data_IF_032655190905
#
_entry.id   IF_032655190905
#
_cell.length_a   1.000
_cell.length_b   1.000
_cell.length_c   1.000
_cell.angle_alpha   90.00
_cell.angle_beta   90.00
_cell.angle_gamma   90.00
#
_symmetry.space_group_name_H-M   'P 1'
#
loop_
_entity.id
_entity.type
_entity.pdbx_description
1 polymer ?
#
# COMPACT_ATOMS: atom_id res chain seq x y z
N UNK A 1 18.62 55.94 -4.09
CA UNK A 1 19.46 55.72 -5.86
C UNK A 1 20.69 54.53 -5.52
N UNK A 2 20.24 53.82 -5.65
CA UNK A 2 21.44 52.31 -5.97
C UNK A 2 22.27 52.59 -7.45
N UNK A 3 23.32 53.38 -7.75
CA UNK A 3 24.00 53.04 -8.52
C UNK A 3 23.81 52.21 -9.67
N UNK A 4 22.82 51.83 -10.68
CA UNK A 4 23.05 50.59 -11.36
C UNK A 4 24.35 50.25 -11.94
N UNK A 5 25.09 48.75 -11.78
CA UNK A 5 26.41 48.46 -11.99
C UNK A 5 27.08 48.76 -13.43
N UNK A 6 26.23 49.51 -14.03
CA UNK A 6 26.55 49.83 -15.56
C UNK A 6 27.55 51.30 -15.13
N UNK A 7 27.28 52.21 -14.14
CA UNK A 7 28.42 53.25 -14.10
C UNK A 7 29.45 53.11 -13.64
N UNK A 8 30.05 51.65 -13.14
CA UNK A 8 31.30 51.52 -11.85
C UNK A 8 32.47 51.07 -13.12
N UNK A 9 33.26 51.86 -13.09
CA UNK A 9 34.60 51.01 -14.09
C UNK A 9 35.50 50.43 -12.82
N UNK A 10 35.29 49.04 -12.79
CA UNK A 10 35.64 47.72 -12.08
C UNK A 10 37.65 47.55 -12.93
N UNK A 11 37.72 48.04 -13.40
CA UNK A 11 39.03 47.89 -14.40
C UNK A 11 40.34 48.18 -13.11
N UNK A 12 39.82 48.91 -12.62
CA UNK A 12 40.88 49.14 -11.37
C UNK A 12 40.67 48.18 -9.99
N UNK A 13 39.67 48.00 -10.59
CA UNK A 13 39.96 46.54 -8.52
C UNK A 13 40.48 45.38 -8.66
N UNK A 14 40.81 45.27 -7.81
CA UNK A 14 41.32 43.59 -7.71
C UNK A 14 40.80 42.78 -7.28
N UNK A 15 40.61 41.56 -8.47
CA UNK A 15 39.37 40.38 -8.39
C UNK A 15 40.50 38.90 -7.89
N UNK A 16 40.10 38.22 -6.63
CA UNK A 16 40.86 37.58 -6.20
C UNK A 16 39.69 36.07 -5.82
N UNK A 17 40.05 35.41 -7.43
CA UNK A 17 38.86 34.07 -6.95
C UNK A 17 39.35 32.99 -5.95
N UNK A 18 38.29 32.34 -5.47
CA UNK A 18 38.36 31.73 -4.15
C UNK A 18 37.68 29.98 -4.09
N UNK A 19 37.93 29.02 -3.76
CA UNK A 19 37.52 27.50 -4.24
C UNK A 19 37.63 27.68 -2.85
N UNK A 20 36.13 27.13 -2.01
CA UNK A 20 36.11 26.88 -0.89
C UNK A 20 36.77 27.75 0.34
N UNK A 21 36.63 28.95 0.17
CA UNK A 21 38.01 29.74 0.84
C UNK A 21 39.15 30.01 0.66
N UNK A 22 39.51 29.04 0.49
CA UNK A 22 41.02 28.93 -0.11
C UNK A 22 41.35 29.87 -1.29
N UNK A 23 42.33 30.74 -1.80
CA UNK A 23 42.53 31.34 -2.45
C UNK A 23 43.52 30.95 -3.80
N UNK A 24 43.39 30.74 -4.85
CA UNK A 24 44.02 30.11 -5.72
C UNK A 24 45.33 30.62 -6.30
N UNK A 25 46.51 30.50 -6.27
CA UNK A 25 47.12 31.20 -6.67
C UNK A 25 47.51 30.98 -8.29
N UNK A 26 47.97 32.43 -8.81
CA UNK A 26 47.71 33.06 -10.02
C UNK A 26 46.65 33.00 -10.90
N UNK A 27 45.59 33.11 -9.93
CA UNK A 27 43.89 33.18 -10.23
C UNK A 27 43.49 34.49 -10.34
N UNK A 28 43.95 35.86 -10.68
CA UNK A 28 43.46 37.14 -10.93
C UNK A 28 42.79 37.57 -11.54
N UNK A 29 41.67 38.14 -12.15
CA UNK A 29 41.43 38.56 -13.15
C UNK A 29 39.70 38.57 -13.13
N UNK A 30 38.55 38.62 -14.44
CA UNK A 30 37.49 39.06 -14.72
C UNK A 30 37.03 37.37 -15.06
N UNK A 31 37.95 36.65 -15.22
CA UNK A 31 37.13 35.27 -15.44
C UNK A 31 37.97 34.21 -14.79
N UNK A 32 37.42 33.06 -14.43
CA UNK A 32 37.97 31.90 -13.81
C UNK A 32 37.19 30.69 -14.60
N UNK A 33 38.44 29.71 -14.89
CA UNK A 33 38.58 28.34 -15.62
C UNK A 33 37.83 27.55 -14.40
N UNK A 34 36.86 27.17 -14.22
CA UNK A 34 36.33 25.76 -13.65
C UNK A 34 36.40 24.61 -14.13
N UNK A 35 36.77 24.27 -15.33
CA UNK A 35 36.99 23.15 -15.76
C UNK A 35 37.90 21.99 -15.16
N UNK A 36 38.85 22.39 -14.60
CA UNK A 36 40.04 21.88 -13.96
C UNK A 36 39.29 21.64 -12.44
N UNK A 37 38.04 21.49 -11.98
CA UNK A 37 37.36 21.73 -11.11
C UNK A 37 36.92 19.92 -10.35
N UNK A 38 37.33 19.11 -10.22
CA UNK A 38 36.62 17.47 -10.09
C UNK A 38 35.07 17.26 -9.67
N UNK A 39 34.67 16.38 -10.49
CA UNK A 39 33.24 16.35 -10.11
C UNK A 39 32.91 16.34 -8.83
N UNK A 40 31.70 16.52 -8.03
CA UNK A 40 31.42 17.45 -7.16
C UNK A 40 31.10 18.52 -6.81
N UNK A 41 30.67 19.43 -5.47
CA UNK A 41 29.90 20.55 -5.38
C UNK A 41 31.40 21.33 -4.91
N UNK A 42 31.42 22.60 -5.42
CA UNK A 42 32.39 23.51 -5.33
C UNK A 42 31.70 24.73 -5.28
N UNK A 43 32.01 25.43 -4.15
CA UNK A 43 31.67 26.97 -3.59
C UNK A 43 32.89 27.88 -3.94
N UNK A 44 32.09 28.50 -5.40
CA UNK A 44 33.39 29.43 -6.34
C UNK A 44 32.96 30.70 -5.76
N UNK A 45 33.93 31.76 -5.12
CA UNK A 45 33.52 33.09 -4.94
C UNK A 45 34.85 34.03 -5.17
N UNK A 46 34.44 35.07 -5.86
CA UNK A 46 34.94 36.50 -6.07
C UNK A 46 35.21 37.33 -5.06
N UNK A 47 36.69 37.44 -4.81
CA UNK A 47 36.64 38.90 -3.72
C UNK A 47 37.38 39.84 -4.54
N UNK A 48 36.38 41.19 -4.90
CA UNK A 48 36.56 42.52 -5.17
C UNK A 48 37.35 43.33 -4.35
N UNK A 49 38.19 44.13 -4.39
CA UNK A 49 38.77 44.93 -3.53
C UNK A 49 39.25 46.28 -4.42
N UNK A 50 38.45 47.51 -3.86
CA UNK A 50 38.77 48.57 -4.59
C UNK A 50 39.76 49.30 -3.83
N UNK A 51 39.82 50.51 -4.93
CA UNK A 51 40.90 51.59 -4.58
C UNK A 51 41.01 52.00 -3.18
N UNK A 52 40.18 51.91 -2.03
CA UNK A 52 39.80 52.31 -0.74
C UNK A 52 40.07 51.37 0.19
N UNK A 53 40.80 50.07 -0.45
CA UNK A 53 41.18 49.18 0.28
C UNK A 53 39.31 48.55 0.86
N UNK A 54 38.15 48.64 0.39
CA UNK A 54 37.14 47.93 0.92
C UNK A 54 37.21 46.61 -0.21
N UNK A 55 36.51 45.64 0.82
CA UNK A 55 36.79 44.49 -0.10
C UNK A 55 34.83 43.94 0.31
N UNK A 56 34.93 43.50 -1.17
CA UNK A 56 33.24 42.42 -1.03
C UNK A 56 33.38 41.18 -1.84
N UNK A 57 32.26 40.58 -0.96
CA UNK A 57 32.91 38.82 -1.62
C UNK A 57 31.69 38.26 -2.12
N UNK A 58 31.74 37.73 -3.45
CA UNK A 58 30.38 36.81 -3.94
C UNK A 58 30.85 35.67 -4.13
N UNK A 59 29.83 35.08 -3.75
CA UNK A 59 30.08 33.16 -4.13
C UNK A 59 28.75 32.62 -4.28
N UNK A 60 28.79 31.62 -5.73
CA UNK A 60 28.04 30.68 -6.14
C UNK A 60 28.64 29.51 -5.60
N UNK A 61 27.60 28.37 -5.64
CA UNK A 61 27.65 26.89 -5.35
C UNK A 61 27.63 26.58 -7.15
N UNK A 62 29.18 25.77 -7.78
CA UNK A 62 29.37 25.08 -8.72
C UNK A 62 28.76 23.88 -8.12
N UNK A 63 28.18 22.79 -8.76
CA UNK A 63 27.78 21.06 -9.07
C UNK A 63 28.57 20.64 -10.49
N UNK A 64 29.44 20.17 -10.27
CA UNK A 64 29.80 19.80 -11.21
C UNK A 64 29.75 17.78 -11.40
N UNK A 65 29.01 17.27 -12.22
CA UNK A 65 28.60 16.31 -12.60
C UNK A 65 29.64 15.22 -12.81
N UNK A 66 29.62 14.01 -12.73
CA UNK A 66 30.88 13.01 -12.99
C UNK A 66 30.12 12.95 -14.42
N UNK A 67 31.93 12.01 -15.15
CA UNK A 67 31.43 11.91 -16.78
C UNK A 67 30.36 10.63 -16.41
N UNK A 68 30.53 10.86 -17.61
CA UNK A 68 29.55 9.27 -18.35
C UNK A 68 29.95 7.83 -17.78
N UNK A 69 31.44 7.87 -18.55
CA UNK A 69 32.35 6.52 -18.49
C UNK A 69 33.33 7.10 -17.46
N UNK A 70 33.47 6.56 -16.18
CA UNK A 70 34.17 6.87 -14.53
C UNK A 70 34.60 5.35 -14.37
N UNK A 71 35.74 5.06 -13.97
CA UNK A 71 36.54 4.31 -13.98
C UNK A 71 35.76 3.25 -12.21
N UNK A 72 36.11 2.35 -11.68
CA UNK A 72 35.82 1.83 -10.89
C UNK A 72 36.23 2.41 -9.70
N UNK A 73 37.49 3.17 -9.35
CA UNK A 73 38.07 4.03 -8.25
C UNK A 73 37.53 5.91 -8.46
N UNK A 74 37.00 6.11 -9.55
CA UNK A 74 36.22 7.28 -10.11
C UNK A 74 34.65 7.35 -9.47
N UNK A 75 34.01 6.30 -9.32
CA UNK A 75 32.50 5.88 -8.84
C UNK A 75 32.98 6.00 -7.60
N UNK A 76 33.74 5.25 -6.78
CA UNK A 76 34.02 5.31 -5.25
C UNK A 76 33.77 6.26 -4.88
N UNK A 77 34.42 7.46 -5.32
CA UNK A 77 34.62 9.18 -4.60
C UNK A 77 33.70 10.04 -5.44
N UNK A 78 33.05 9.53 -6.19
CA UNK A 78 31.72 10.76 -7.31
C UNK A 78 30.76 10.72 -5.99
N UNK A 79 30.17 11.69 -6.28
CA UNK A 79 29.05 11.89 -5.67
C UNK A 79 28.09 11.30 -6.56
N UNK A 80 26.80 10.50 -5.17
CA UNK A 80 25.83 9.40 -5.86
C UNK A 80 25.18 10.29 -7.13
N UNK A 81 25.10 9.70 -8.27
CA UNK A 81 24.14 10.81 -9.55
C UNK A 81 22.75 9.80 -9.54
N UNK A 82 22.06 10.32 -9.66
CA UNK A 82 20.67 10.39 -9.66
C UNK A 82 20.01 9.45 -10.77
N UNK A 83 19.99 8.66 -11.07
CA UNK A 83 19.86 8.04 -12.73
C UNK A 83 18.31 8.57 -13.19
N UNK A 84 17.60 8.92 -11.87
CA UNK A 84 15.40 9.08 -12.30
C UNK A 84 15.57 7.86 -12.84
N UNK A 85 15.30 7.79 -13.93
CA UNK A 85 14.00 6.88 -14.82
C UNK A 85 14.86 5.82 -15.26
N UNK A 86 15.97 6.18 -15.42
CA UNK A 86 17.34 5.21 -15.67
C UNK A 86 17.51 3.86 -14.54
N UNK A 87 17.04 4.21 -13.22
CA UNK A 87 17.70 3.27 -12.22
C UNK A 87 16.97 2.27 -12.88
N UNK A 88 18.07 1.20 -12.89
CA UNK A 88 18.24 -0.45 -13.31
C UNK A 88 17.41 -0.91 -12.34
N UNK A 89 15.75 -1.33 -12.54
CA UNK A 89 15.12 -1.70 -11.60
C UNK A 89 15.72 -3.62 -11.58
N UNK A 90 16.14 -4.09 -10.71
CA UNK A 90 16.96 -5.35 -10.45
C UNK A 90 15.51 -6.08 -10.61
N UNK A 91 14.56 -6.75 -11.63
CA UNK A 91 14.07 -7.90 -11.32
C UNK A 91 13.97 -9.06 -10.49
N UNK A 92 14.72 -8.86 -9.32
CA UNK A 92 15.46 -9.84 -8.53
C UNK A 92 13.95 -10.50 -7.49
N UNK A 93 12.87 -10.94 -7.52
CA UNK A 93 11.58 -10.91 -6.88
C UNK A 93 10.80 -11.48 -7.57
N UNK A 94 10.95 -11.82 -8.97
CA UNK A 94 9.66 -13.12 -9.39
C UNK A 94 9.91 -14.74 -9.01
N UNK A 95 11.46 -15.08 -8.64
CA UNK A 95 11.14 -16.43 -8.50
C UNK A 95 10.85 -16.32 -7.10
N UNK A 96 11.21 -15.56 -6.32
CA UNK A 96 10.98 -15.45 -4.76
C UNK A 96 9.73 -15.47 -4.46
N UNK A 97 8.68 -14.70 -5.54
CA UNK A 97 6.85 -14.72 -5.67
C UNK A 97 6.60 -16.14 -5.87
N UNK A 98 7.43 -16.15 -6.87
CA UNK A 98 6.99 -17.61 -7.58
C UNK A 98 6.78 -19.15 -6.60
N UNK A 99 7.83 -19.22 -5.91
CA UNK A 99 7.87 -20.45 -4.84
C UNK A 99 7.25 -19.96 -3.85
N UNK A 100 7.08 -19.13 -3.86
CA UNK A 100 5.97 -18.29 -1.88
C UNK A 100 4.82 -18.78 -2.38
N UNK A 101 4.13 -18.33 -3.82
CA UNK A 101 2.92 -18.90 -4.31
C UNK A 101 2.51 -20.25 -4.25
N UNK A 102 3.71 -20.99 -4.94
CA UNK A 102 3.65 -22.29 -4.84
C UNK A 102 3.26 -23.32 -3.68
N UNK A 103 4.11 -22.46 -2.50
CA UNK A 103 3.93 -23.59 -0.86
C UNK A 103 2.59 -23.36 -0.76
N UNK A 104 2.44 -21.69 -1.32
CA UNK A 104 0.38 -21.37 -0.43
C UNK A 104 -0.17 -22.13 -1.21
N UNK A 105 -0.24 -22.85 -2.30
CA UNK A 105 -1.51 -23.40 -3.08
C UNK A 105 -0.81 -25.05 -2.92
N UNK A 106 0.49 -25.40 -2.09
CA UNK A 106 0.37 -27.14 -1.83
C UNK A 106 -0.50 -27.01 -0.33
N UNK A 107 -0.30 -26.32 0.16
CA UNK A 107 -0.43 -25.99 2.02
C UNK A 107 -1.89 -26.39 1.69
N UNK A 108 -2.34 -25.34 1.04
CA UNK A 108 -4.23 -25.30 1.06
C UNK A 108 -4.78 -26.55 0.28
N UNK A 109 -3.88 -27.17 -0.99
CA UNK A 109 -3.96 -28.37 -1.22
C UNK A 109 -4.45 -29.47 -0.43
N UNK A 110 -3.26 -29.63 0.74
CA UNK A 110 -3.23 -30.34 1.32
C UNK A 110 -4.38 -30.19 2.40
N UNK A 111 -4.74 -29.07 2.97
CA UNK A 111 -5.87 -29.19 4.21
C UNK A 111 -6.81 -29.83 3.78
N UNK A 112 -7.36 -29.26 2.17
CA UNK A 112 -8.44 -29.49 1.41
C UNK A 112 -8.81 -30.80 1.61
N UNK A 113 -7.72 -31.40 1.11
CA UNK A 113 -7.62 -33.08 0.78
C UNK A 113 -8.07 -33.69 2.30
N UNK A 114 -7.28 -33.34 2.91
CA UNK A 114 -7.76 -34.19 4.38
C UNK A 114 -9.26 -33.72 5.45
N UNK A 115 -9.73 -32.48 4.84
CA UNK A 115 -10.69 -32.36 5.09
C UNK A 115 -12.02 -32.89 4.68
N UNK A 116 -11.89 -33.91 3.53
CA UNK A 116 -12.87 -34.08 2.82
C UNK A 116 -13.11 -35.68 3.33
N UNK A 117 -11.82 -36.25 4.12
CA UNK A 117 -12.05 -37.72 4.45
C UNK A 117 -12.95 -37.88 6.00
N UNK A 118 -13.29 -36.23 6.40
CA UNK A 118 -13.55 -35.89 7.67
C UNK A 118 -15.14 -36.63 7.16
N UNK A 119 -15.49 -37.24 6.85
CA UNK A 119 -17.04 -38.02 6.67
C UNK A 119 -17.84 -38.18 8.03
N UNK A 120 -17.55 -36.89 9.20
CA UNK A 120 -18.51 -37.00 10.09
C UNK A 120 -19.82 -36.58 9.57
N UNK A 121 -20.66 -37.20 9.46
CA UNK A 121 -22.27 -37.04 9.15
C UNK A 121 -22.61 -36.22 10.84
N UNK A 122 -22.51 -35.03 10.62
CA UNK A 122 -23.06 -34.65 11.42
C UNK A 122 -24.81 -34.71 11.42
N UNK A 123 -24.97 -35.12 12.85
CA UNK A 123 -26.46 -35.54 13.06
C UNK A 123 -27.57 -34.73 12.32
N UNK A 124 -28.07 -35.01 11.47
CA UNK A 124 -29.20 -34.04 11.28
C UNK A 124 -29.77 -33.32 12.34
N UNK A 125 -30.11 -32.80 12.42
CA UNK A 125 -30.61 -31.52 13.02
C UNK A 125 -32.34 -32.34 13.45
N UNK A 126 -32.90 -32.64 14.81
CA UNK A 126 -34.56 -33.22 14.40
C UNK A 126 -34.94 -31.96 14.20
N UNK A 127 -35.98 -32.01 13.07
CA UNK A 127 -36.54 -31.16 12.41
C UNK A 127 -37.90 -30.94 12.85
N UNK A 128 -38.47 -31.32 13.96
CA UNK A 128 -39.53 -31.39 14.64
C UNK A 128 -40.36 -32.45 14.44
N UNK A 129 -41.72 -32.42 15.03
CA UNK A 129 -42.77 -33.32 14.78
C UNK A 129 -43.09 -34.28 13.36
N UNK A 130 -43.11 -35.03 12.87
CA UNK A 130 -43.78 -35.63 11.91
C UNK A 130 -44.60 -34.73 11.40
N UNK A 131 -44.70 -35.01 10.07
CA UNK A 131 -45.64 -33.84 9.55
C UNK A 131 -47.02 -34.76 9.70
N UNK A 132 -48.28 -34.39 10.21
CA UNK A 132 -49.42 -34.74 10.89
C UNK A 132 -50.74 -34.71 9.39
N UNK A 133 -50.21 -34.33 8.76
CA UNK A 133 -51.33 -34.22 7.63
C UNK A 133 -51.09 -35.53 6.22
N UNK A 134 -52.44 -36.05 5.92
CA UNK A 134 -52.73 -37.05 5.15
C UNK A 134 -52.29 -36.80 3.80
N UNK A 135 -52.36 -37.63 2.77
CA UNK A 135 -51.57 -37.59 1.44
C UNK A 135 -53.17 -36.38 0.65
N UNK A 136 -54.64 -36.05 1.27
CA UNK A 136 -55.67 -35.23 1.07
C UNK A 136 -55.31 -34.05 1.04
N UNK A 137 -53.94 -33.64 2.31
CA UNK A 137 -54.03 -32.13 2.54
C UNK A 137 -54.87 -31.89 3.72
N UNK A 138 -55.39 -32.70 4.55
CA UNK A 138 -56.33 -32.87 5.44
C UNK A 138 -55.54 -32.66 7.05
N UNK A 139 -56.02 -32.43 8.19
CA UNK A 139 -55.01 -32.71 9.35
C UNK A 139 -55.29 -34.44 9.75
N UNK A 140 -54.18 -35.22 9.89
CA UNK A 140 -54.37 -36.36 10.63
C UNK A 140 -55.04 -36.33 12.07
N UNK A 141 -56.61 -36.39 11.97
CA UNK A 141 -57.12 -36.71 13.55
C UNK A 141 -56.43 -38.47 14.60
N UNK A 142 -55.59 -38.74 13.95
CA UNK A 142 -54.95 -40.06 14.47
C UNK A 142 -56.54 -40.99 15.01
N UNK A 143 -57.51 -40.79 14.36
CA UNK A 143 -58.53 -41.64 14.54
C UNK A 143 -59.08 -41.51 15.68
N UNK A 144 -59.20 -40.33 16.41
CA UNK A 144 -59.70 -39.26 17.08
C UNK A 144 -60.99 -38.67 16.93
N UNK A 145 -61.98 -38.35 17.48
CA UNK A 145 -63.53 -37.96 17.34
C UNK A 145 -63.08 -36.61 17.25
N UNK A 146 -63.22 -36.09 15.89
CA UNK A 146 -62.91 -34.25 15.86
C UNK A 146 -64.73 -33.52 15.89
N UNK A 147 -64.42 -32.45 15.93
CA UNK A 147 -65.35 -31.68 15.91
C UNK A 147 -64.80 -29.83 15.59
N UNK A 148 -65.56 -28.92 14.69
CA UNK A 148 -65.89 -28.14 13.84
C UNK A 148 -66.16 -27.00 14.94
N UNK A 149 -65.66 -25.99 15.21
CA UNK A 149 -66.66 -24.67 16.14
C UNK A 149 -66.90 -23.82 15.26
N UNK A 150 -67.83 -22.85 15.68
CA UNK A 150 -68.42 -21.42 14.87
C UNK A 150 -67.30 -21.04 14.06
N UNK A 151 -65.80 -21.17 14.63
CA UNK A 151 -65.05 -20.31 13.68
C UNK A 151 -64.27 -20.65 12.87
N UNK A 152 -64.59 -22.03 12.19
CA UNK A 152 -64.00 -22.81 11.50
C UNK A 152 -62.73 -24.40 12.39
N UNK A 153 -62.60 -23.53 13.00
CA UNK A 153 -61.31 -24.43 13.55
C UNK A 153 -61.60 -25.72 14.17
N UNK A 154 -60.69 -26.73 13.92
CA UNK A 154 -60.83 -28.48 13.95
C UNK A 154 -60.33 -28.93 15.25
N UNK A 155 -61.30 -29.51 16.04
CA UNK A 155 -60.93 -30.10 17.24
C UNK A 155 -60.72 -31.19 17.20
N UNK A 156 -59.79 -32.18 18.37
CA UNK A 156 -60.14 -33.64 18.11
C UNK A 156 -59.77 -33.58 19.87
N UNK A 157 -61.00 -34.41 20.11
CA UNK A 157 -61.01 -35.07 21.62
C UNK A 157 -60.14 -36.39 21.85
N UNK A 158 -59.46 -36.11 23.13
CA UNK A 158 -58.70 -37.19 23.78
C UNK A 158 -59.63 -38.17 24.49
N UNK A 159 -59.33 -39.19 24.71
CA UNK A 159 -60.26 -40.30 25.92
C UNK A 159 -60.23 -40.05 27.13
N UNK A 160 -59.18 -38.83 27.76
CA UNK A 160 -59.19 -38.17 28.74
C UNK A 160 -59.86 -37.27 29.05
N UNK A 161 -60.93 -36.78 27.74
CA UNK A 161 -61.59 -35.39 27.96
C UNK A 161 -60.77 -34.15 27.68
N UNK A 162 -59.40 -34.28 27.36
CA UNK A 162 -58.62 -33.21 27.03
C UNK A 162 -58.98 -33.12 25.52
N UNK A 163 -58.50 -31.58 24.79
CA UNK A 163 -59.24 -31.72 23.70
C UNK A 163 -57.87 -30.64 22.77
N UNK A 164 -57.44 -30.90 21.42
CA UNK A 164 -56.34 -30.42 20.80
C UNK A 164 -56.84 -29.53 19.96
N UNK A 165 -56.70 -28.45 19.49
CA UNK A 165 -56.93 -27.85 18.17
C UNK A 165 -55.75 -27.93 17.13
N UNK A 166 -56.34 -27.74 15.78
CA UNK A 166 -55.36 -27.48 14.58
C UNK A 166 -54.84 -26.65 13.96
N UNK A 167 -53.77 -26.32 14.41
CA UNK A 167 -52.67 -25.10 13.96
C UNK A 167 -52.86 -25.25 12.64
N UNK A 168 -53.71 -24.52 11.11
CA UNK A 168 -53.57 -24.54 9.86
C UNK A 168 -52.11 -23.76 9.74
N UNK A 169 -51.24 -22.65 10.28
CA UNK A 169 -50.38 -22.31 9.95
C UNK A 169 -49.29 -23.22 10.26
N UNK A 170 -48.99 -23.82 11.33
CA UNK A 170 -48.00 -24.60 11.36
C UNK A 170 -48.47 -26.14 11.89
N UNK A 171 -49.32 -26.53 10.97
CA UNK A 171 -49.81 -27.93 10.20
C UNK A 171 -49.69 -28.97 11.80
N UNK A 172 -50.08 -28.75 12.79
CA UNK A 172 -49.98 -29.23 13.75
C UNK A 172 -51.07 -29.39 14.90
N UNK A 173 -51.22 -30.74 15.38
CA UNK A 173 -52.15 -30.21 16.76
C UNK A 173 -51.76 -29.56 18.22
N UNK A 174 -52.33 -28.58 18.11
CA UNK A 174 -51.98 -27.41 19.35
C UNK A 174 -53.04 -27.91 20.80
N UNK A 175 -52.53 -28.56 21.90
CA UNK A 175 -53.00 -28.85 23.16
C UNK A 175 -53.69 -27.84 23.51
N UNK A 176 -54.73 -27.64 24.59
CA UNK A 176 -55.64 -26.84 25.38
C UNK A 176 -56.06 -27.19 26.11
#
# INVERSE_FOLDING_TARGET
MTPTDEQIDFTSFQKIWRIQGDQIPGNTGDQFDCTTLSAGVHLVSLEVINNELISAIEGVNLVRLPGEELTEEQKSVAPSRSYGDDTETESVGWISIGVLGLVVVVLSYLVLVRVKDSDEQLPMRDLGPTPMILPDGSPDSEGLPTTTDDDGVLWRQHPDGNHDWWDAELRVWVRW
#
